data_IF_497276050653
#
_entry.id   IF_497276050653
#
_cell.length_a   1.000
_cell.length_b   1.000
_cell.length_c   1.000
_cell.angle_alpha   90.00
_cell.angle_beta   90.00
_cell.angle_gamma   90.00
#
_symmetry.space_group_name_H-M   'P 1'
#
loop_
_entity.id
_entity.type
_entity.pdbx_description
1 polymer ?
#
# COMPACT_ATOMS: atom_id res chain seq x y z
N UNK A 1 -3.46 -24.82 -34.68
CA UNK A 1 -4.19 -25.19 -33.18
C UNK A 1 -4.07 -23.78 -32.70
N UNK A 2 -4.92 -22.98 -32.14
CA UNK A 2 -5.35 -21.57 -31.76
C UNK A 2 -4.90 -22.48 -30.42
N UNK A 3 -4.52 -21.47 -29.63
CA UNK A 3 -4.52 -22.29 -28.24
C UNK A 3 -5.96 -22.09 -27.21
N UNK A 4 -6.94 -22.20 -26.74
CA UNK A 4 -7.68 -22.28 -26.29
C UNK A 4 -7.25 -21.52 -24.98
N UNK A 5 -7.96 -19.98 -24.66
CA UNK A 5 -8.18 -18.78 -23.85
C UNK A 5 -8.53 -19.62 -22.72
N UNK A 6 -7.84 -19.89 -21.32
CA UNK A 6 -8.16 -20.21 -20.27
C UNK A 6 -9.64 -19.30 -19.88
N UNK A 7 -10.21 -19.40 -18.89
CA UNK A 7 -11.62 -18.39 -18.83
C UNK A 7 -11.35 -18.51 -16.96
N UNK A 8 -11.37 -17.23 -16.94
CA UNK A 8 -10.46 -16.48 -15.46
C UNK A 8 -11.56 -15.55 -15.17
N UNK A 9 -12.75 -15.59 -15.75
CA UNK A 9 -14.03 -15.00 -14.97
C UNK A 9 -14.44 -15.60 -13.44
N UNK A 10 -14.78 -14.51 -12.97
CA UNK A 10 -15.55 -14.94 -11.70
C UNK A 10 -16.38 -16.34 -11.12
N UNK A 11 -15.93 -16.61 -10.37
CA UNK A 11 -16.45 -17.90 -9.87
C UNK A 11 -17.85 -17.49 -8.89
N UNK A 12 -18.19 -18.67 -8.53
CA UNK A 12 -19.51 -18.75 -7.57
C UNK A 12 -18.68 -18.16 -5.79
N UNK A 13 -17.97 -18.72 -5.90
CA UNK A 13 -16.99 -18.48 -4.09
C UNK A 13 -16.53 -17.12 -4.31
N UNK A 14 -16.38 -16.15 -5.19
CA UNK A 14 -15.74 -14.91 -5.28
C UNK A 14 -16.88 -13.52 -5.54
N UNK A 15 -18.15 -14.22 -5.57
CA UNK A 15 -18.92 -13.21 -5.48
C UNK A 15 -20.25 -13.82 -5.10
N UNK A 16 -20.79 -12.60 -4.40
CA UNK A 16 -22.69 -12.71 -4.10
C UNK A 16 -23.11 -12.09 -4.72
N UNK A 17 -24.35 -12.49 -4.63
CA UNK A 17 -25.25 -12.14 -6.00
C UNK A 17 -25.42 -10.36 -5.91
N UNK A 18 -25.03 -9.41 -5.18
CA UNK A 18 -24.74 -7.71 -5.09
C UNK A 18 -24.41 -7.49 -6.39
N UNK A 19 -24.52 -6.49 -6.88
CA UNK A 19 -24.62 -5.89 -8.34
C UNK A 19 -23.18 -5.24 -8.19
N UNK A 20 -22.96 -4.69 -6.74
CA UNK A 20 -20.95 -4.05 -6.72
C UNK A 20 -20.00 -5.41 -6.81
N UNK A 21 -19.58 -5.65 -7.37
CA UNK A 21 -18.35 -6.47 -8.14
C UNK A 21 -17.19 -5.76 -7.76
N UNK A 22 -16.85 -4.79 -7.13
CA UNK A 22 -15.61 -4.29 -6.94
C UNK A 22 -14.13 -5.43 -6.28
N UNK A 23 -13.17 -5.27 -6.91
CA UNK A 23 -12.28 -6.12 -6.90
C UNK A 23 -11.17 -5.68 -6.92
N UNK A 24 -10.32 -6.10 -5.89
CA UNK A 24 -8.48 -5.81 -5.72
C UNK A 24 -8.16 -6.34 -6.79
N UNK A 25 -6.91 -5.93 -8.00
CA UNK A 25 -6.14 -6.43 -8.86
C UNK A 25 -4.82 -6.56 -8.06
N UNK A 26 -4.32 -7.61 -7.89
CA UNK A 26 -2.94 -8.54 -7.73
C UNK A 26 -2.65 -9.15 -8.65
N UNK A 27 -1.57 -8.64 -9.39
CA UNK A 27 -0.81 -9.57 -10.23
C UNK A 27 0.26 -11.30 -10.10
N UNK A 28 0.02 -11.63 -10.05
CA UNK A 28 0.82 -13.04 -9.70
C UNK A 28 2.51 -12.63 -9.54
N UNK A 29 2.72 -11.44 -10.77
CA UNK A 29 4.23 -10.80 -11.44
C UNK A 29 4.33 -9.86 -9.76
N UNK A 30 3.37 -9.52 -9.40
CA UNK A 30 3.00 -8.78 -8.47
C UNK A 30 3.57 -9.73 -6.89
N UNK A 31 3.19 -10.88 -7.24
CA UNK A 31 2.87 -11.20 -5.25
C UNK A 31 4.37 -12.48 -5.51
N UNK A 32 5.14 -12.41 -7.05
CA UNK A 32 6.37 -13.71 -7.10
C UNK A 32 7.44 -12.34 -6.91
N UNK A 33 7.29 -11.27 -6.65
CA UNK A 33 8.05 -10.24 -7.08
C UNK A 33 8.50 -10.32 -5.39
N UNK A 34 10.36 -10.17 -4.94
CA UNK A 34 10.80 -10.47 -4.11
C UNK A 34 10.88 -9.22 -3.18
N UNK A 35 9.88 -8.05 -3.54
CA UNK A 35 9.38 -7.21 -2.60
C UNK A 35 8.50 -7.61 -1.82
N UNK A 36 7.05 -8.15 -2.70
CA UNK A 36 5.73 -8.71 -1.95
C UNK A 36 6.43 -10.13 -1.15
N UNK A 37 7.01 -10.84 -0.95
CA UNK A 37 7.49 -12.04 -0.44
C UNK A 37 8.09 -11.81 0.80
N UNK A 38 9.06 -10.18 1.12
CA UNK A 38 9.77 -10.00 2.14
C UNK A 38 8.90 -8.79 3.16
N UNK A 39 7.20 -8.26 2.57
CA UNK A 39 6.49 -7.79 3.04
C UNK A 39 6.14 -8.49 4.19
N UNK A 40 6.18 -8.27 5.17
CA UNK A 40 5.01 -8.50 6.36
C UNK A 40 4.17 -8.94 6.42
N UNK A 41 3.23 -9.61 6.82
CA UNK A 41 1.32 -10.03 6.82
C UNK A 41 0.63 -8.58 7.06
N UNK A 42 0.90 -7.94 8.19
CA UNK A 42 0.37 -6.84 7.75
C UNK A 42 0.51 -5.70 6.80
N UNK A 43 1.85 -5.28 6.24
CA UNK A 43 1.76 -4.80 5.28
C UNK A 43 1.30 -5.11 4.09
N UNK A 44 1.14 -6.12 3.82
CA UNK A 44 0.24 -7.02 2.65
C UNK A 44 -1.30 -6.55 2.93
N UNK A 45 -1.62 -6.71 4.18
CA UNK A 45 -3.10 -6.63 4.62
C UNK A 45 -3.28 -4.95 4.38
N UNK A 46 -2.16 -4.26 4.98
CA UNK A 46 -2.61 -2.61 4.58
C UNK A 46 -2.61 -2.20 3.22
N UNK A 47 -1.81 -2.82 2.31
CA UNK A 47 -1.35 -2.59 1.19
C UNK A 47 -3.12 -2.85 0.52
N UNK A 48 -3.60 -4.29 0.60
CA UNK A 48 -5.20 -4.65 -0.15
C UNK A 48 -6.11 -3.30 0.26
N UNK A 49 -6.17 -3.31 1.81
CA UNK A 49 -6.89 -1.71 2.47
C UNK A 49 -7.04 -0.70 1.76
N UNK A 50 -5.61 -0.60 1.20
CA UNK A 50 -5.41 1.08 0.42
C UNK A 50 -6.04 0.54 -1.25
N UNK A 51 -5.66 -0.23 -1.44
CA UNK A 51 -6.34 -0.73 -3.06
C UNK A 51 -7.70 -1.04 -3.05
N UNK A 52 -8.30 -0.88 -2.03
CA UNK A 52 -9.55 -1.56 -2.01
C UNK A 52 -10.59 -0.05 -2.04
N UNK A 53 -9.47 1.22 -1.39
CA UNK A 53 -9.89 2.13 -1.68
C UNK A 53 -9.83 3.03 -3.32
N UNK A 54 -9.20 2.37 -4.10
CA UNK A 54 -9.32 2.73 -5.59
C UNK A 54 -10.02 2.70 -6.02
N UNK A 55 -10.46 4.07 -6.49
CA UNK A 55 -11.73 3.68 -7.61
C UNK A 55 -11.62 3.80 -9.00
N UNK A 56 -9.96 3.90 -9.54
CA UNK A 56 -9.56 3.91 -10.79
C UNK A 56 -9.30 5.36 -11.21
N UNK A 57 -9.49 6.53 -10.55
CA UNK A 57 -9.11 7.91 -10.73
C UNK A 57 -8.03 7.98 -9.82
N UNK A 58 -7.92 7.88 -8.61
CA UNK A 58 -7.67 8.48 -7.45
C UNK A 58 -6.24 7.82 -7.18
N UNK A 59 -5.09 7.31 -7.89
CA UNK A 59 -4.18 6.61 -8.19
C UNK A 59 -3.16 7.52 -6.61
N UNK A 60 -3.11 8.76 -7.31
CA UNK A 60 -2.40 9.42 -5.91
C UNK A 60 -3.26 10.75 -5.34
N UNK A 61 -4.14 9.30 -4.80
CA UNK A 61 -4.83 10.83 -4.18
C UNK A 61 -5.73 9.39 -2.70
N UNK A 62 -5.05 8.73 -2.53
CA UNK A 62 -5.48 7.57 -1.12
C UNK A 62 -5.17 8.21 0.37
N UNK A 63 -6.27 7.80 0.86
CA UNK A 63 -6.23 8.55 2.47
C UNK A 63 -6.02 7.28 3.27
N UNK A 64 -5.52 7.71 4.26
CA UNK A 64 -5.57 6.39 5.16
C UNK A 64 -5.08 6.95 6.38
N UNK A 65 -6.37 7.05 7.45
CA UNK A 65 -6.24 7.22 8.52
C UNK A 65 -6.04 6.63 9.88
N UNK A 66 -5.62 6.83 10.96
CA UNK A 66 -5.05 6.04 12.47
C UNK A 66 -6.51 5.54 12.87
N UNK A 67 -7.49 6.10 12.55
CA UNK A 67 -8.79 5.16 12.89
C UNK A 67 -9.46 4.26 12.40
N UNK A 68 -8.81 4.24 10.87
CA UNK A 68 -9.20 3.26 10.34
C UNK A 68 -7.62 1.82 10.41
N UNK A 69 -6.91 2.84 10.45
CA UNK A 69 -5.64 1.37 10.93
C UNK A 69 -5.85 0.99 11.85
N UNK A 70 -6.35 1.07 13.03
CA UNK A 70 -6.91 0.99 14.55
C UNK A 70 -7.91 -0.44 14.37
N UNK A 71 -8.69 -0.28 13.51
CA UNK A 71 -9.87 -1.73 13.31
C UNK A 71 -8.87 -2.57 12.74
N UNK A 72 -7.34 -2.52 12.28
CA UNK A 72 -6.99 -4.19 11.94
C UNK A 72 -5.47 -4.00 12.29
N UNK A 73 -5.23 -3.19 12.78
CA UNK A 73 -3.71 -3.21 13.65
C UNK A 73 -3.36 -2.22 14.26
N UNK A 74 -2.44 -2.11 15.53
CA UNK A 74 -2.03 -1.17 16.49
C UNK A 74 -1.46 -0.19 15.59
N UNK A 75 -1.53 1.68 16.40
CA UNK A 75 -0.52 2.30 15.68
C UNK A 75 0.63 2.78 15.14
N UNK A 76 1.50 1.56 16.31
CA UNK A 76 2.90 1.38 16.09
C UNK A 76 3.31 0.43 14.58
N UNK A 77 2.44 -0.70 14.92
CA UNK A 77 2.66 -1.46 13.55
C UNK A 77 2.01 -0.67 12.60
N UNK A 78 1.05 0.25 12.08
CA UNK A 78 0.90 1.17 11.13
C UNK A 78 1.68 1.61 10.63
N UNK A 79 2.21 2.71 11.62
CA UNK A 79 3.73 3.48 11.04
C UNK A 79 4.57 2.51 10.64
N UNK A 80 5.07 1.55 10.99
CA UNK A 80 6.00 0.76 10.77
C UNK A 80 5.68 0.04 9.43
N UNK A 81 4.57 -0.34 9.08
CA UNK A 81 3.76 -0.85 7.91
C UNK A 81 3.98 0.41 6.42
N UNK A 82 3.29 1.35 6.71
CA UNK A 82 3.44 2.58 6.03
C UNK A 82 4.91 2.90 5.66
N UNK A 83 5.76 2.81 6.51
CA UNK A 83 7.14 3.05 6.33
C UNK A 83 7.70 1.58 5.57
N UNK A 84 7.56 0.50 5.82
CA UNK A 84 7.87 -0.75 5.07
C UNK A 84 7.59 -0.72 3.15
N UNK A 85 5.90 -0.15 3.28
CA UNK A 85 5.06 -0.03 1.74
C UNK A 85 6.04 1.11 1.34
N UNK A 86 6.66 2.24 2.03
CA UNK A 86 7.52 3.21 1.10
C UNK A 86 8.61 2.80 0.89
N UNK A 87 9.63 2.13 1.58
CA UNK A 87 10.43 1.77 0.91
C UNK A 87 10.85 0.51 0.64
N UNK A 88 9.78 -0.12 -0.05
CA UNK A 88 10.11 -1.28 -0.80
C UNK A 88 9.03 -0.80 -2.24
N UNK A 89 8.95 0.81 -2.24
CA UNK A 89 8.54 1.31 -4.12
C UNK A 89 7.03 0.81 -3.89
N UNK A 90 5.79 0.33 -2.90
CA UNK A 90 4.60 0.20 -3.18
C UNK A 90 3.90 1.33 -3.56
N UNK A 91 4.01 1.94 -2.22
CA UNK A 91 3.67 3.45 -1.96
C UNK A 91 4.72 4.66 -2.35
N UNK A 92 3.98 5.73 -2.49
CA UNK A 92 4.46 7.12 -2.26
C UNK A 92 3.85 7.72 -1.27
N UNK A 93 4.34 8.54 -0.34
CA UNK A 93 3.86 9.81 0.23
C UNK A 93 3.49 11.18 -0.22
N UNK A 94 2.84 11.30 -0.67
CA UNK A 94 2.31 12.60 -1.71
C UNK A 94 1.95 14.13 -0.71
N UNK A 95 1.63 13.95 0.42
CA UNK A 95 1.40 15.23 0.99
C UNK A 95 1.55 14.46 2.36
N UNK A 96 2.36 15.11 3.35
CA UNK A 96 2.42 14.72 4.95
C UNK A 96 1.98 15.98 5.76
N UNK A 97 0.40 15.62 6.13
CA UNK A 97 -0.79 16.90 6.77
C UNK A 97 -0.36 16.77 8.27
N UNK A 98 0.44 16.34 8.61
CA UNK A 98 0.85 16.01 10.19
C UNK A 98 0.12 17.52 11.10
N UNK A 99 0.70 18.74 10.69
CA UNK A 99 0.80 20.06 11.29
C UNK A 99 -0.78 20.49 10.67
N UNK A 100 -1.39 20.07 9.72
CA UNK A 100 -2.98 20.79 9.04
C UNK A 100 -3.91 19.59 9.98
N UNK A 101 -3.79 18.83 10.66
CA UNK A 101 -4.62 17.64 11.06
C UNK A 101 -5.73 17.42 10.15
N UNK A 102 -4.96 17.12 8.87
CA UNK A 102 -5.75 15.95 7.87
C UNK A 102 -4.76 15.24 7.74
N UNK A 103 -5.53 13.96 6.72
CA UNK A 103 -4.92 12.37 6.11
C UNK A 103 -3.32 12.70 5.40
N UNK A 104 -2.87 11.87 5.54
CA UNK A 104 -1.59 11.93 4.69
C UNK A 104 -2.12 11.33 3.35
N UNK A 105 -1.77 12.07 2.64
CA UNK A 105 -2.09 11.56 0.89
C UNK A 105 -1.03 10.78 0.50
N UNK A 106 -1.91 9.73 -0.06
CA UNK A 106 -0.38 9.15 -0.81
C UNK A 106 -0.73 8.13 -2.11
N UNK A 107 0.05 7.59 -3.02
CA UNK A 107 0.19 7.36 -4.20
C UNK A 107 0.65 6.15 -4.74
N UNK A 108 0.06 5.35 -5.31
CA UNK A 108 0.34 4.22 -5.70
C UNK A 108 1.93 4.13 -6.40
N UNK A 109 2.92 3.02 -6.24
CA UNK A 109 3.89 3.34 -7.08
C UNK A 109 4.49 1.95 -7.36
N UNK A 110 5.45 1.76 -8.88
CA UNK A 110 6.07 1.12 -9.35
C UNK A 110 7.47 0.30 -9.19
N UNK A 111 8.00 1.01 -8.35
CA UNK A 111 9.39 1.53 -7.77
C UNK A 111 9.31 -0.23 -6.88
N UNK A 112 8.49 -0.86 -6.35
CA UNK A 112 8.90 -2.34 -6.00
C UNK A 112 9.09 -3.12 -6.69
N UNK A 113 9.35 -3.32 -8.74
CA UNK A 113 9.65 -3.96 -9.69
C UNK A 113 11.57 -3.99 -9.51
N UNK A 114 11.99 -2.72 -8.46
CA UNK A 114 13.20 -2.28 -8.87
C UNK A 114 13.68 -2.94 -7.30
N UNK A 115 13.00 -3.00 -6.63
CA UNK A 115 13.41 -3.50 -5.07
C UNK A 115 14.50 -4.79 -4.93
N UNK A 116 15.62 -4.21 -4.18
CA UNK A 116 17.18 -5.07 -4.13
C UNK A 116 18.14 -5.06 -4.83
N UNK A 117 17.52 -3.74 -6.24
CA UNK A 117 18.36 -3.53 -7.10
C UNK A 117 19.15 -1.66 -6.98
N UNK A 118 19.79 -1.43 -7.23
CA UNK A 118 20.51 -0.42 -7.45
C UNK A 118 19.84 1.08 -8.01
N UNK A 119 18.68 0.75 -8.61
CA UNK A 119 17.50 1.89 -9.50
C UNK A 119 16.30 2.03 -8.63
N UNK A 120 16.35 0.99 -7.53
CA UNK A 120 15.34 1.70 -6.64
C UNK A 120 15.13 3.43 -6.11
N UNK A 121 14.73 3.96 -6.81
CA UNK A 121 14.77 5.35 -6.04
C UNK A 121 12.98 5.66 -5.11
N UNK A 122 13.47 5.57 -3.80
CA UNK A 122 12.01 5.80 -2.96
C UNK A 122 12.73 7.04 -2.18
N UNK A 123 11.46 7.67 -1.88
CA UNK A 123 11.69 9.02 -0.59
C UNK A 123 10.74 8.48 0.67
N UNK A 124 11.94 8.44 1.76
CA UNK A 124 11.52 7.89 3.17
C UNK A 124 10.76 8.99 3.59
N UNK A 125 9.52 8.55 4.24
CA UNK A 125 8.78 9.74 5.13
C UNK A 125 9.80 10.04 6.40
N UNK A 126 10.00 11.58 6.36
CA UNK A 126 10.43 12.22 7.28
C UNK A 126 9.96 12.03 8.68
N UNK A 127 10.50 11.54 9.73
CA UNK A 127 10.80 11.14 11.09
C UNK A 127 10.88 12.52 11.43
N UNK A 128 9.94 12.58 12.76
CA UNK A 128 9.93 13.80 13.85
C UNK A 128 10.91 13.05 14.61
N UNK A 129 12.25 14.26 14.77
CA UNK A 129 13.55 14.48 15.09
C UNK A 129 13.10 14.81 16.49
N UNK A 130 13.39 14.20 17.96
CA UNK A 130 13.26 14.46 18.95
C UNK A 130 13.82 16.03 19.32
N UNK A 131 13.66 17.26 20.05
CA UNK A 131 14.19 18.04 20.48
C UNK A 131 14.88 17.70 21.60
N UNK A 132 16.65 17.23 20.74
CA UNK A 132 17.73 17.14 21.60
C UNK A 132 17.71 18.54 22.83
N UNK A 133 17.04 18.61 23.96
CA UNK A 133 17.66 19.32 25.05
C UNK A 133 19.01 19.59 24.81
N UNK A 134 19.69 20.55 24.30
CA UNK A 134 20.85 21.10 24.73
C UNK A 134 20.96 21.69 25.61
N UNK A 135 21.72 20.20 26.80
CA UNK A 135 22.40 20.32 28.31
C UNK A 135 23.34 21.47 28.44
N UNK A 136 22.99 22.42 29.53
CA UNK A 136 23.67 23.90 29.36
C UNK A 136 24.47 23.35 30.61
#
# INVERSE_FOLDING_TARGET
>A
MARKKKDYGFKLFEKSTSADNRHIRITLDMMDSKAWKELTAHSRMLYMEMKAKYTGSNQNDISFTYKEALKIMNDRTFTKCIDQLIEYGFIKLLQQNWTKREPNIYGFSEQWKFFGTSKLDVQVRKKRVPSTKEEL
#
